data_IF_482226024705
#
_entry.id   IF_482226024705
#
_cell.length_a   1.000
_cell.length_b   1.000
_cell.length_c   1.000
_cell.angle_alpha   90.00
_cell.angle_beta   90.00
_cell.angle_gamma   90.00
#
_symmetry.space_group_name_H-M   'P 1'
#
loop_
_entity.id
_entity.type
_entity.pdbx_description
1 polymer ?
#
# COMPACT_ATOMS: atom_id res chain seq x y z
N UNK A 1 29.08 -10.88 -0.02
CA UNK A 1 27.90 -10.73 -1.24
C UNK A 1 27.09 -10.15 0.24
N UNK A 2 26.67 -8.87 -0.45
CA UNK A 2 25.75 -8.01 0.24
C UNK A 2 24.33 -8.99 0.87
N UNK A 3 23.63 -9.56 1.77
CA UNK A 3 22.69 -9.71 1.74
C UNK A 3 21.26 -8.78 1.43
N UNK A 4 20.30 -9.28 0.89
CA UNK A 4 19.76 -8.60 0.50
C UNK A 4 18.38 -7.98 1.67
N UNK A 5 17.60 -6.66 1.52
CA UNK A 5 16.74 -6.90 2.68
C UNK A 5 15.63 -7.62 2.82
N UNK A 6 15.14 -8.04 1.69
CA UNK A 6 14.09 -8.93 1.57
C UNK A 6 15.02 -10.30 1.97
N UNK A 7 15.91 -11.22 1.73
CA UNK A 7 16.52 -12.41 2.45
C UNK A 7 16.87 -11.92 3.63
N UNK A 8 17.12 -11.13 4.38
CA UNK A 8 17.26 -11.09 6.18
C UNK A 8 16.03 -11.06 6.62
N UNK A 9 14.90 -10.22 6.10
CA UNK A 9 13.51 -10.41 6.56
C UNK A 9 12.68 -11.33 6.75
N UNK A 10 13.08 -12.11 5.30
CA UNK A 10 12.33 -13.51 5.14
C UNK A 10 12.83 -14.02 6.00
N UNK A 11 14.32 -14.60 6.10
CA UNK A 11 15.26 -15.43 7.23
C UNK A 11 15.18 -15.72 8.44
N UNK A 12 14.46 -14.00 9.16
CA UNK A 12 14.58 -13.70 10.76
C UNK A 12 12.98 -14.22 10.92
N UNK A 13 12.07 -13.48 9.54
CA UNK A 13 10.58 -14.36 10.28
C UNK A 13 10.16 -16.00 10.36
N UNK A 14 10.95 -16.14 9.05
CA UNK A 14 11.27 -17.88 9.06
C UNK A 14 11.87 -18.53 10.14
N UNK A 15 12.77 -17.88 11.15
CA UNK A 15 13.68 -18.59 12.17
C UNK A 15 12.67 -18.34 13.40
N UNK A 16 11.80 -16.92 13.44
CA UNK A 16 11.12 -16.55 14.48
C UNK A 16 10.18 -17.65 14.78
N UNK A 17 9.53 -17.47 13.33
CA UNK A 17 8.02 -18.26 13.14
C UNK A 17 8.40 -19.72 13.52
N UNK A 18 9.37 -20.25 12.75
CA UNK A 18 10.01 -21.62 13.30
C UNK A 18 9.97 -21.97 14.38
N UNK A 19 10.88 -21.37 15.53
CA UNK A 19 10.92 -20.86 16.91
C UNK A 19 9.70 -21.14 17.52
N UNK A 20 8.67 -20.09 17.09
CA UNK A 20 6.97 -20.17 17.49
C UNK A 20 6.61 -21.23 17.48
N UNK A 21 6.53 -21.84 16.30
CA UNK A 21 6.22 -23.49 16.29
C UNK A 21 6.35 -24.72 16.96
N UNK A 22 7.72 -24.73 17.33
CA UNK A 22 8.25 -25.42 18.17
C UNK A 22 8.37 -24.76 19.60
N UNK A 23 7.43 -24.16 19.95
CA UNK A 23 7.06 -24.18 21.60
C UNK A 23 8.07 -22.78 22.17
N UNK A 24 8.60 -21.57 21.53
CA UNK A 24 9.22 -21.18 21.83
C UNK A 24 8.48 -20.03 21.88
N UNK A 25 8.07 -19.05 23.17
CA UNK A 25 7.15 -17.49 22.62
C UNK A 25 8.24 -16.84 23.57
N UNK A 26 9.26 -16.86 23.14
CA UNK A 26 10.43 -15.43 23.67
C UNK A 26 9.86 -14.26 22.31
N UNK A 27 10.09 -13.18 22.80
CA UNK A 27 10.12 -12.01 21.47
C UNK A 27 11.30 -11.98 21.84
N UNK A 28 12.05 -11.50 20.73
CA UNK A 28 13.69 -11.02 21.02
C UNK A 28 13.44 -9.18 20.98
N UNK A 29 14.75 -8.74 21.80
CA UNK A 29 14.31 -6.92 21.96
C UNK A 29 13.83 -6.32 20.92
N UNK A 30 14.27 -6.71 19.21
CA UNK A 30 13.83 -6.41 18.01
C UNK A 30 12.39 -6.44 17.41
N UNK A 31 11.60 -7.70 18.49
CA UNK A 31 9.86 -7.39 18.12
C UNK A 31 9.24 -7.10 18.97
N UNK A 32 9.98 -6.66 20.71
CA UNK A 32 9.19 -6.58 21.83
C UNK A 32 8.79 -5.36 21.76
N UNK A 33 9.59 -4.38 21.28
CA UNK A 33 9.55 -2.74 21.08
C UNK A 33 8.22 -2.78 20.32
N UNK A 34 8.31 -3.53 18.71
CA UNK A 34 7.57 -3.66 18.05
C UNK A 34 5.97 -3.99 18.44
N UNK A 35 6.03 -5.15 19.38
CA UNK A 35 4.90 -5.77 20.17
C UNK A 35 4.20 -4.74 21.14
N UNK A 36 4.96 -3.63 21.50
CA UNK A 36 4.54 -3.01 22.86
C UNK A 36 4.03 -1.57 22.22
N UNK A 37 4.79 -1.37 20.88
CA UNK A 37 3.90 -0.17 20.00
C UNK A 37 2.70 0.34 20.26
N UNK A 38 1.86 -1.50 20.53
CA UNK A 38 0.56 -1.21 20.52
C UNK A 38 -0.52 -1.70 21.97
N UNK A 39 -1.05 -0.86 22.04
CA UNK A 39 -2.01 -1.68 23.83
C UNK A 39 -3.31 -0.87 23.31
N UNK A 40 -4.04 -2.14 22.63
CA UNK A 40 -5.69 -2.15 22.42
C UNK A 40 -6.20 -2.74 23.68
N UNK A 41 -7.52 -2.48 23.65
CA UNK A 41 -8.67 -3.07 24.56
C UNK A 41 -9.93 -3.87 23.64
N UNK A 42 -10.53 -4.41 24.46
CA UNK A 42 -11.66 -5.37 24.19
C UNK A 42 -11.23 -6.04 22.54
N UNK A 43 -12.05 -5.56 21.67
CA UNK A 43 -11.49 -5.56 19.95
C UNK A 43 -10.56 -5.38 19.48
N UNK A 44 -10.07 -3.86 20.27
CA UNK A 44 -8.16 -3.97 19.75
C UNK A 44 -7.35 -4.72 20.66
N UNK A 45 -7.61 -5.92 21.31
CA UNK A 45 -6.90 -6.57 22.55
C UNK A 45 -5.89 -7.79 21.65
N UNK A 46 -5.21 -7.87 21.82
CA UNK A 46 -3.78 -8.23 20.90
C UNK A 46 -3.54 -9.90 21.13
N UNK A 47 -3.58 -10.57 20.66
CA UNK A 47 -3.10 -12.25 21.14
C UNK A 47 -1.93 -12.51 20.48
N UNK A 48 -0.83 -13.51 21.08
CA UNK A 48 0.00 -14.31 20.47
C UNK A 48 0.16 -15.60 20.34
N UNK A 49 -1.53 -16.22 20.64
CA UNK A 49 -1.81 -17.27 20.43
C UNK A 49 -1.50 -17.46 18.76
N UNK A 50 -1.78 -16.71 18.41
CA UNK A 50 -1.55 -17.03 16.92
C UNK A 50 0.14 -16.97 15.99
N UNK A 51 0.78 -17.25 14.79
CA UNK A 51 1.87 -16.91 14.64
C UNK A 51 1.83 -15.57 14.15
N UNK A 52 2.51 -14.40 14.38
CA UNK A 52 2.99 -13.43 13.66
C UNK A 52 2.67 -13.22 12.03
N UNK A 53 1.58 -12.51 11.83
CA UNK A 53 2.30 -12.37 9.81
C UNK A 53 2.50 -10.85 9.28
N UNK A 54 3.94 -10.75 9.46
CA UNK A 54 4.57 -9.85 9.21
C UNK A 54 4.16 -8.94 7.55
N UNK A 55 3.95 -10.12 6.76
CA UNK A 55 3.91 -9.77 4.87
C UNK A 55 3.28 -11.04 4.75
N UNK A 56 1.85 -10.42 3.54
CA UNK A 56 1.35 -11.47 2.92
C UNK A 56 1.76 -11.85 1.40
N UNK A 57 2.30 -12.49 0.66
CA UNK A 57 2.56 -13.09 -0.81
C UNK A 57 4.47 -13.17 -0.96
N UNK A 58 4.60 -13.05 -2.01
CA UNK A 58 6.02 -13.49 -1.98
C UNK A 58 7.25 -12.12 -2.07
N UNK A 59 7.57 -12.23 -0.87
CA UNK A 59 8.30 -11.05 -0.59
C UNK A 59 9.91 -11.35 -1.78
N UNK A 60 10.30 -12.63 -1.43
CA UNK A 60 11.44 -12.75 -2.04
C UNK A 60 11.23 -12.99 -4.14
N UNK A 61 10.17 -12.94 -4.26
CA UNK A 61 10.02 -12.84 -5.87
C UNK A 61 10.23 -14.55 -6.60
N UNK A 62 9.99 -15.60 -5.79
CA UNK A 62 10.79 -16.82 -6.01
C UNK A 62 9.63 -17.61 -7.18
N UNK A 63 8.43 -17.38 -7.00
CA UNK A 63 7.15 -17.77 -7.93
C UNK A 63 7.01 -16.25 -8.78
N UNK A 64 7.08 -15.16 -8.43
CA UNK A 64 5.80 -13.92 -8.95
C UNK A 64 6.97 -12.81 -7.94
N UNK A 65 8.07 -12.01 -9.27
CA UNK A 65 7.81 -10.70 -8.58
C UNK A 65 6.56 -9.62 -8.09
N UNK A 66 6.71 -8.94 -6.93
CA UNK A 66 5.02 -8.50 -6.93
C UNK A 66 5.34 -7.21 -7.60
N UNK A 67 4.46 -6.69 -8.00
CA UNK A 67 4.21 -5.15 -9.06
C UNK A 67 3.23 -4.44 -8.09
N UNK A 68 2.60 -4.74 -6.70
CA UNK A 68 1.64 -3.92 -6.26
C UNK A 68 2.11 -4.21 -4.96
N UNK A 69 2.47 -3.34 -3.98
CA UNK A 69 2.69 -3.08 -2.55
C UNK A 69 1.07 -2.07 -1.82
N UNK A 70 0.53 -2.67 -0.60
CA UNK A 70 -0.19 -2.65 -0.24
C UNK A 70 0.25 -2.61 1.13
N UNK A 71 -0.16 -1.58 2.10
CA UNK A 71 0.23 -1.54 3.67
C UNK A 71 -0.98 -1.98 4.55
N UNK A 72 -1.22 -3.22 5.14
CA UNK A 72 -1.88 -3.55 6.03
C UNK A 72 -2.13 -2.55 7.73
N UNK A 73 -2.79 -2.96 8.04
CA UNK A 73 -2.33 -2.13 9.59
C UNK A 73 -2.30 -3.62 10.82
N UNK A 74 -3.08 -4.58 10.49
CA UNK A 74 -2.67 -6.00 11.42
C UNK A 74 -3.19 -6.94 10.36
N UNK A 75 -2.84 -8.26 11.27
CA UNK A 75 -3.66 -9.42 9.90
C UNK A 75 -5.02 -9.33 10.33
N UNK A 76 -5.55 -9.28 11.26
CA UNK A 76 -6.82 -9.17 11.27
C UNK A 76 -7.13 -10.28 12.95
N UNK A 77 -8.19 -10.54 13.12
CA UNK A 77 -8.58 -11.50 13.75
C UNK A 77 -8.06 -12.91 14.41
N UNK A 78 -7.76 -13.60 15.49
CA UNK A 78 -7.27 -14.62 15.48
C UNK A 78 -8.29 -15.53 15.22
N UNK A 79 -7.76 -16.73 14.50
CA UNK A 79 -8.69 -18.10 14.04
C UNK A 79 -8.10 -19.35 14.51
N UNK A 80 -7.74 -19.98 15.83
CA UNK A 80 -7.02 -20.77 16.16
C UNK A 80 -7.28 -22.40 15.42
N UNK A 81 -8.22 -22.53 14.31
CA UNK A 81 -8.28 -23.86 14.10
C UNK A 81 -7.04 -23.78 13.00
N UNK A 82 -7.03 -22.03 12.41
CA UNK A 82 -5.92 -21.95 10.78
C UNK A 82 -4.44 -21.45 11.66
N UNK A 83 -4.72 -19.92 12.37
CA UNK A 83 -3.57 -19.51 12.73
C UNK A 83 -2.63 -20.22 14.12
N UNK A 84 -3.46 -21.09 15.09
CA UNK A 84 -2.83 -21.57 16.44
C UNK A 84 -1.29 -22.68 15.75
N UNK A 85 -0.61 -23.03 17.11
CA UNK A 85 0.35 -23.52 16.59
C UNK A 85 0.25 -24.97 16.40
N UNK A 86 -1.04 -25.59 16.57
CA UNK A 86 -1.85 -26.70 15.92
C UNK A 86 -2.99 -26.70 15.00
N UNK A 87 -2.57 -25.28 14.17
CA UNK A 87 -3.74 -25.02 13.56
C UNK A 87 -3.21 -25.79 11.91
N UNK A 88 -4.05 -25.44 11.08
CA UNK A 88 -4.06 -25.82 9.63
C UNK A 88 -2.45 -25.15 8.64
N UNK A 89 -2.19 -23.57 9.05
CA UNK A 89 -1.56 -22.99 8.58
C UNK A 89 -0.20 -23.18 9.04
N UNK A 90 -0.12 -23.60 10.67
CA UNK A 90 0.96 -24.29 10.95
C UNK A 90 1.66 -25.37 10.82
N UNK A 91 0.84 -26.54 10.43
CA UNK A 91 1.00 -27.57 9.85
C UNK A 91 1.62 -27.14 8.44
N UNK A 92 0.85 -26.43 7.37
CA UNK A 92 1.34 -25.71 5.96
C UNK A 92 3.13 -25.46 6.00
N UNK A 93 2.89 -24.78 7.14
CA UNK A 93 4.10 -24.20 7.32
C UNK A 93 5.27 -24.78 7.72
N UNK A 94 4.81 -25.61 8.77
CA UNK A 94 6.18 -27.11 8.79
C UNK A 94 6.14 -27.23 7.50
N UNK A 95 5.37 -28.05 6.96
CA UNK A 95 5.83 -29.07 5.19
C UNK A 95 6.09 -28.36 4.04
N UNK A 96 5.72 -26.62 4.44
CA UNK A 96 6.81 -25.60 3.53
C UNK A 96 8.28 -25.43 3.66
N UNK A 97 8.76 -26.11 4.95
CA UNK A 97 9.73 -25.48 5.71
C UNK A 97 10.43 -24.06 6.32
N UNK A 98 9.15 -23.36 5.70
CA UNK A 98 9.33 -22.03 5.88
C UNK A 98 7.63 -20.79 6.08
N UNK A 99 7.67 -20.02 6.65
CA UNK A 99 6.63 -18.81 6.66
C UNK A 99 7.03 -18.37 5.12
N UNK A 100 8.00 -18.07 4.57
CA UNK A 100 8.27 -17.13 3.94
C UNK A 100 7.55 -18.19 2.67
N UNK A 101 7.45 -19.26 2.22
CA UNK A 101 7.32 -20.66 1.47
C UNK A 101 5.82 -20.81 1.46
N UNK A 102 5.36 -20.66 2.26
CA UNK A 102 3.50 -20.57 2.77
C UNK A 102 2.55 -19.48 2.22
N UNK A 103 3.50 -18.10 2.72
CA UNK A 103 3.16 -17.15 2.27
C UNK A 103 3.00 -16.58 0.84
N UNK A 104 3.87 -17.74 0.15
CA UNK A 104 3.55 -17.47 -1.86
C UNK A 104 2.00 -18.21 -2.24
N UNK A 105 1.89 -19.35 -1.26
CA UNK A 105 0.49 -20.40 -1.53
C UNK A 105 -0.93 -19.02 -1.35
N UNK A 106 -0.55 -17.69 -0.78
CA UNK A 106 -1.82 -17.15 -0.77
C UNK A 106 -2.95 -18.03 -0.10
N UNK A 107 -2.72 -18.20 1.22
CA UNK A 107 -3.63 -19.49 2.06
C UNK A 107 -4.58 -18.45 2.33
N UNK A 108 -4.95 -17.22 2.38
CA UNK A 108 -6.34 -16.83 2.84
C UNK A 108 -7.24 -16.46 1.67
N UNK A 109 -6.66 -17.22 -0.02
CA UNK A 109 -7.70 -17.02 -0.74
C UNK A 109 -7.30 -18.19 -1.84
N UNK A 110 -7.15 -19.60 -0.63
CA UNK A 110 -7.74 -21.02 -1.46
C UNK A 110 -8.45 -21.64 -0.31
N UNK A 111 -9.12 -22.98 -0.66
CA UNK A 111 -9.33 -23.99 0.52
C UNK A 111 -8.16 -24.24 1.00
N UNK A 112 -8.66 -24.72 3.08
CA UNK A 112 -9.64 -24.31 3.31
C UNK A 112 -10.32 -23.39 4.05
N UNK A 113 -9.40 -22.39 3.75
CA UNK A 113 -9.66 -20.43 4.18
C UNK A 113 -11.20 -20.68 3.52
N UNK A 114 -11.18 -20.43 2.14
CA UNK A 114 -12.47 -20.42 1.30
C UNK A 114 -13.23 -20.99 1.33
N UNK A 115 -13.25 -22.21 2.11
CA UNK A 115 -14.70 -23.21 2.19
C UNK A 115 -16.04 -22.57 2.85
N UNK A 116 -16.59 -22.56 2.18
CA UNK A 116 -18.38 -21.72 3.05
C UNK A 116 -18.81 -21.99 4.27
N UNK A 117 -18.37 -22.89 5.14
CA UNK A 117 -18.60 -23.75 6.28
C UNK A 117 -17.23 -23.54 7.18
N UNK A 118 -15.93 -22.82 6.66
CA UNK A 118 -15.09 -22.17 7.49
C UNK A 118 -15.13 -20.44 7.36
N UNK A 119 -14.15 -20.00 6.58
CA UNK A 119 -14.24 -18.26 6.31
C UNK A 119 -15.08 -17.98 5.51
N UNK A 120 -15.37 -18.33 4.18
CA UNK A 120 -15.82 -18.27 3.28
C UNK A 120 -14.87 -17.40 2.56
N UNK A 121 -15.41 -15.98 1.44
CA UNK A 121 -14.86 -15.46 0.63
C UNK A 121 -14.20 -14.70 1.64
N UNK A 122 -13.06 -14.55 1.28
CA UNK A 122 -11.86 -12.82 1.57
C UNK A 122 -12.19 -11.56 1.19
N UNK A 123 -12.96 -11.23 1.93
CA UNK A 123 -13.69 -9.68 1.42
C UNK A 123 -12.59 -8.86 1.01
N UNK A 124 -11.86 -8.58 2.09
CA UNK A 124 -10.14 -8.19 2.14
C UNK A 124 -9.21 -8.47 0.63
N UNK A 125 -8.98 -9.52 0.82
CA UNK A 125 -8.03 -9.81 -0.01
C UNK A 125 -8.33 -9.79 -1.88
N UNK A 126 -10.07 -9.78 -1.79
CA UNK A 126 -10.80 -9.40 -3.04
C UNK A 126 -10.80 -8.29 -3.54
N UNK A 127 -11.15 -7.37 -2.49
CA UNK A 127 -11.15 -5.94 -2.21
C UNK A 127 -9.52 -4.94 -3.25
N UNK A 128 -8.75 -5.88 -2.28
CA UNK A 128 -7.25 -5.54 -2.76
C UNK A 128 -7.35 -5.85 -4.25
N UNK A 129 -6.76 -7.30 -4.03
CA UNK A 129 -6.63 -7.58 -5.79
C UNK A 129 -7.76 -6.80 -6.93
N UNK A 130 -9.09 -6.53 -6.93
CA UNK A 130 -9.48 -5.61 -7.85
C UNK A 130 -8.47 -4.28 -7.83
N UNK A 131 -8.22 -3.84 -6.56
CA UNK A 131 -7.49 -2.50 -6.74
C UNK A 131 -6.42 -2.93 -7.66
N UNK A 132 -5.71 -3.77 -7.38
CA UNK A 132 -4.38 -4.28 -8.14
C UNK A 132 -4.59 -4.17 -9.58
N UNK A 133 -5.88 -5.27 -9.92
CA UNK A 133 -6.08 -5.36 -11.52
C UNK A 133 -6.35 -3.69 -12.04
N UNK A 134 -6.98 -2.86 -11.54
CA UNK A 134 -7.38 -1.53 -11.95
C UNK A 134 -6.43 -0.14 -11.98
N UNK A 135 -5.57 -0.51 -11.15
CA UNK A 135 -4.38 0.08 -10.80
C UNK A 135 -2.93 0.02 -11.80
N UNK A 136 -2.69 -1.25 -11.89
CA UNK A 136 -1.95 -2.01 -13.44
C UNK A 136 -2.78 -1.67 -14.48
N UNK A 137 -3.56 -1.71 -14.61
CA UNK A 137 -4.66 -1.73 -15.73
C UNK A 137 -4.45 -3.29 -16.13
N UNK A 138 -4.61 -4.05 -15.29
CA UNK A 138 -4.48 -5.66 -15.98
C UNK A 138 -5.29 -6.50 -15.20
N UNK A 139 -6.31 -6.99 -16.07
CA UNK A 139 -7.38 -7.59 -15.48
C UNK A 139 -6.28 -9.15 -15.45
N UNK A 140 -5.22 -9.45 -15.70
CA UNK A 140 -5.27 -10.46 -15.65
C UNK A 140 -4.30 -10.82 -14.15
N UNK A 141 -3.69 -9.62 -13.94
CA UNK A 141 -3.12 -9.59 -11.98
C UNK A 141 -3.80 -10.89 -11.49
N UNK A 142 -3.33 -11.20 -10.51
CA UNK A 142 -3.63 -11.73 -9.16
C UNK A 142 -3.08 -11.81 -8.38
N UNK A 143 -2.95 -12.71 -7.34
CA UNK A 143 -3.06 -12.20 -5.52
C UNK A 143 -0.98 -12.43 -5.32
N UNK A 144 -0.87 -13.05 -6.52
CA UNK A 144 0.63 -13.16 -7.04
C UNK A 144 1.33 -11.69 -7.19
N UNK A 145 0.95 -10.80 -7.30
CA UNK A 145 1.13 -9.76 -8.30
C UNK A 145 1.07 -8.61 -6.81
N UNK A 146 0.35 -8.94 -5.60
CA UNK A 146 0.19 -8.29 -4.48
C UNK A 146 0.91 -8.35 -3.40
N UNK A 147 2.11 -7.85 -3.22
CA UNK A 147 2.64 -8.02 -1.50
C UNK A 147 1.53 -6.78 -0.61
N UNK A 148 1.29 -7.31 0.97
CA UNK A 148 0.79 -6.91 1.73
C UNK A 148 2.14 -7.08 2.89
N UNK A 149 1.92 -5.41 3.42
CA UNK A 149 3.08 -5.59 4.60
C UNK A 149 2.03 -5.01 5.71
N UNK A 150 1.69 -5.67 6.87
CA UNK A 150 1.12 -5.37 8.73
C UNK A 150 2.19 -4.64 8.65
N UNK A 151 1.64 -3.72 9.98
CA UNK A 151 2.09 -2.64 10.10
C UNK A 151 2.21 -2.98 11.56
N UNK A 152 1.82 -3.86 12.20
CA UNK A 152 1.47 -4.52 13.25
C UNK A 152 1.59 -5.75 13.11
N UNK A 153 2.26 -6.95 13.01
CA UNK A 153 2.51 -8.26 12.66
C UNK A 153 1.16 -8.95 13.66
N UNK A 154 0.79 -8.64 14.64
CA UNK A 154 0.07 -9.40 15.49
C UNK A 154 -1.36 -9.41 15.44
N UNK A 155 -2.09 -10.10 15.93
CA UNK A 155 -3.56 -10.67 15.70
C UNK A 155 -4.76 -9.89 16.75
N UNK A 156 -5.12 -9.33 16.33
CA UNK A 156 -6.59 -8.54 17.37
C UNK A 156 -7.69 -8.28 15.91
N UNK A 157 -9.03 -8.21 16.58
CA UNK A 157 -10.11 -7.98 15.76
C UNK A 157 -9.99 -6.32 14.79
N UNK A 158 -9.44 -5.37 16.04
CA UNK A 158 -9.89 -4.42 15.10
C UNK A 158 -8.55 -3.46 15.76
N UNK A 159 -7.87 -2.50 15.45
CA UNK A 159 -7.25 -1.47 15.35
C UNK A 159 -8.00 -0.26 16.23
N UNK A 160 -7.65 -0.04 17.30
CA UNK A 160 -8.48 0.76 18.41
C UNK A 160 -7.63 1.61 19.20
N UNK A 161 -6.24 1.70 18.84
CA UNK A 161 -5.52 2.36 20.05
C UNK A 161 -4.67 3.15 18.84
N UNK A 162 -3.49 3.93 18.94
CA UNK A 162 -2.59 4.42 18.47
C UNK A 162 -1.59 3.55 17.84
N UNK A 163 -0.66 3.59 16.84
CA UNK A 163 0.37 2.33 16.77
C UNK A 163 0.69 3.18 16.55
N UNK A 164 2.01 2.96 17.60
CA UNK A 164 3.67 3.85 17.75
C UNK A 164 4.76 3.07 17.58
N UNK A 165 4.46 2.16 16.31
CA UNK A 165 5.96 1.43 16.16
C UNK A 165 7.47 2.38 16.22
N UNK A 166 8.33 1.38 16.39
CA UNK A 166 10.09 2.43 16.51
C UNK A 166 10.46 2.75 15.36
N UNK A 167 10.98 3.72 14.59
CA UNK A 167 11.05 4.46 13.06
C UNK A 167 11.85 3.08 12.64
N UNK A 168 13.03 2.60 13.66
CA UNK A 168 14.04 1.46 12.73
C UNK A 168 13.26 0.55 12.23
N UNK A 169 12.42 -0.26 13.12
CA UNK A 169 11.90 -1.29 13.08
C UNK A 169 10.95 -1.46 11.95
N UNK A 170 10.02 -0.31 11.27
CA UNK A 170 9.55 0.03 9.72
C UNK A 170 10.81 0.05 8.97
N UNK A 171 11.62 1.16 9.61
CA UNK A 171 12.67 1.23 8.02
C UNK A 171 13.44 -0.44 8.05
N UNK A 172 13.81 -1.54 8.97
CA UNK A 172 14.39 -2.66 8.66
C UNK A 172 13.39 -3.78 7.76
N UNK A 173 11.93 -3.98 8.80
CA UNK A 173 10.95 -4.66 8.24
C UNK A 173 10.35 -4.04 7.06
N UNK A 174 10.37 -3.28 6.97
CA UNK A 174 9.10 -2.42 5.47
C UNK A 174 9.62 -1.81 4.37
N UNK A 175 10.54 -0.91 4.63
CA UNK A 175 11.21 0.09 3.76
C UNK A 175 11.92 -0.62 2.96
N UNK A 176 12.95 -1.20 4.02
CA UNK A 176 14.16 -1.57 3.27
C UNK A 176 13.90 -2.88 2.27
N UNK A 177 12.79 -3.85 2.67
CA UNK A 177 11.92 -4.91 2.03
C UNK A 177 11.69 -4.03 0.62
N UNK A 178 10.69 -3.23 0.63
CA UNK A 178 10.01 -2.54 0.01
C UNK A 178 10.95 -1.71 -1.59
N UNK A 179 12.02 -1.50 -1.39
CA UNK A 179 12.87 -0.51 -1.86
C UNK A 179 13.97 -1.48 -3.19
N UNK A 180 13.55 -2.55 -2.90
CA UNK A 180 14.36 -3.47 -3.30
C UNK A 180 13.10 -3.75 -4.79
N UNK A 181 11.75 -3.58 -4.44
CA UNK A 181 11.20 -3.98 -5.48
C UNK A 181 10.64 -2.94 -6.57
N UNK A 182 10.27 -3.36 -7.40
CA UNK A 182 9.94 -2.46 -9.12
C UNK A 182 8.77 -1.80 -9.07
N UNK A 183 8.29 -1.42 -7.94
CA UNK A 183 7.20 -0.62 -7.77
C UNK A 183 7.28 0.69 -7.66
N UNK A 184 6.58 1.64 -7.80
CA UNK A 184 6.60 3.32 -7.63
C UNK A 184 6.23 3.89 -6.34
N UNK A 185 4.53 2.97 -6.76
CA UNK A 185 3.91 3.15 -5.52
C UNK A 185 3.69 2.44 -4.11
N UNK A 186 3.20 2.64 -3.48
CA UNK A 186 3.60 2.00 -1.97
C UNK A 186 1.82 2.34 -1.24
N UNK A 187 0.66 1.59 -1.72
CA UNK A 187 -0.13 2.43 -1.15
C UNK A 187 -0.80 1.77 0.27
N UNK A 188 -1.85 2.82 0.91
CA UNK A 188 -2.10 2.24 2.42
C UNK A 188 -3.44 2.77 2.46
N UNK A 189 -4.44 2.14 3.43
CA UNK A 189 -6.16 2.42 3.00
C UNK A 189 -6.01 2.58 4.55
N UNK A 190 -6.90 4.14 4.78
CA UNK A 190 -7.36 4.13 6.26
C UNK A 190 -6.36 5.40 6.81
N UNK A 191 -7.29 6.03 7.60
CA UNK A 191 -6.63 7.21 8.66
C UNK A 191 -5.46 6.88 9.39
N UNK A 192 -5.06 6.02 10.03
CA UNK A 192 -4.42 5.56 10.63
C UNK A 192 -2.60 5.34 10.51
N UNK A 193 -2.59 5.31 8.80
CA UNK A 193 -1.90 5.11 7.82
C UNK A 193 -0.70 6.79 7.85
N UNK A 194 -2.06 7.84 7.77
CA UNK A 194 -1.57 9.13 7.61
C UNK A 194 -1.22 9.85 8.83
N UNK A 195 -1.95 8.88 10.28
CA UNK A 195 -1.10 9.43 11.66
C UNK A 195 0.48 9.00 11.65
N UNK A 196 0.49 7.27 11.19
CA UNK A 196 1.72 7.25 11.26
C UNK A 196 2.85 7.45 10.34
N UNK A 197 2.66 7.48 9.21
CA UNK A 197 3.69 8.58 8.37
C UNK A 197 4.30 9.87 9.16
N UNK A 198 3.17 10.46 9.69
CA UNK A 198 3.29 11.65 10.41
C UNK A 198 4.28 11.23 11.64
N UNK A 199 3.90 10.50 12.52
CA UNK A 199 5.25 9.79 13.31
C UNK A 199 6.27 9.44 13.34
N UNK A 200 6.50 8.99 11.61
CA UNK A 200 7.70 8.53 11.34
C UNK A 200 8.43 9.81 10.80
N UNK A 201 8.00 11.18 10.49
CA UNK A 201 8.40 11.79 9.99
C UNK A 201 8.64 12.14 8.65
N UNK A 202 8.00 10.99 7.84
CA UNK A 202 8.20 11.27 6.29
C UNK A 202 7.36 12.38 5.70
N UNK A 203 8.04 12.68 4.41
CA UNK A 203 7.95 14.36 4.10
C UNK A 203 7.02 13.92 3.07
N UNK A 204 5.91 14.89 3.58
CA UNK A 204 4.66 14.85 2.67
C UNK A 204 5.14 15.80 1.04
N UNK A 205 4.71 15.21 0.10
CA UNK A 205 5.25 15.67 -1.24
C UNK A 205 3.82 16.05 -1.89
N UNK A 206 2.82 15.36 -1.64
CA UNK A 206 1.19 16.00 -2.03
C UNK A 206 0.11 15.37 -1.84
N UNK A 207 -0.85 16.32 -1.69
CA UNK A 207 -2.64 15.95 -1.05
C UNK A 207 -3.38 16.39 -1.88
N UNK A 208 -4.21 15.68 -2.02
CA UNK A 208 -5.76 15.82 -3.01
C UNK A 208 -6.74 15.34 -2.01
N UNK A 209 -7.97 16.11 -2.31
CA UNK A 209 -8.96 16.10 -1.89
C UNK A 209 -9.36 16.74 -0.51
N UNK A 210 -10.32 16.26 0.83
CA UNK A 210 -10.16 17.27 1.61
C UNK A 210 -8.71 17.32 2.43
N UNK A 211 -8.86 18.33 2.45
CA UNK A 211 -7.55 19.52 2.83
C UNK A 211 -5.92 19.67 2.11
N UNK A 212 -6.45 18.97 0.65
CA UNK A 212 -5.48 19.71 -0.38
C UNK A 212 -6.61 19.80 -1.50
N UNK A 213 -6.24 20.27 -3.01
CA UNK A 213 -7.06 20.44 -3.99
C UNK A 213 -8.05 19.20 -4.10
N UNK A 214 -9.28 19.74 -4.71
CA UNK A 214 -10.20 18.87 -5.47
C UNK A 214 -9.77 18.26 -6.69
N UNK A 215 -9.80 17.27 -7.04
CA UNK A 215 -9.54 15.89 -8.43
C UNK A 215 -10.47 15.42 -9.01
N UNK A 216 -11.67 16.00 -8.46
CA UNK A 216 -12.71 15.19 -8.96
C UNK A 216 -13.33 14.24 -8.29
N UNK A 217 -13.24 13.93 -6.97
CA UNK A 217 -13.47 12.36 -6.03
C UNK A 217 -15.62 12.89 -5.82
N UNK A 218 -16.30 11.63 -6.17
CA UNK A 218 -17.56 11.75 -5.77
C UNK A 218 -17.57 12.05 -4.09
N UNK A 219 -16.47 11.72 -3.01
CA UNK A 219 -16.93 11.35 -2.02
C UNK A 219 -16.20 12.52 -0.99
N UNK A 220 -17.02 13.33 -1.02
CA UNK A 220 -16.60 14.72 -0.03
C UNK A 220 -15.49 14.54 1.09
N UNK A 221 -15.72 13.86 1.42
CA UNK A 221 -14.56 13.34 2.85
C UNK A 221 -13.28 12.49 2.41
N UNK A 222 -13.12 12.42 1.19
CA UNK A 222 -12.11 11.87 0.51
C UNK A 222 -10.77 12.65 0.55
N UNK A 223 -9.34 12.26 1.36
CA UNK A 223 -8.32 12.47 1.43
C UNK A 223 -7.63 11.62 0.62
N UNK A 224 -5.94 12.30 0.20
CA UNK A 224 -5.21 11.19 -0.59
C UNK A 224 -4.06 11.92 0.36
N UNK A 225 -2.84 11.51 1.00
CA UNK A 225 -2.16 12.08 1.02
C UNK A 225 -0.75 11.35 0.48
N UNK A 226 0.40 12.15 -0.06
CA UNK A 226 1.94 11.10 -0.40
C UNK A 226 2.76 11.74 0.14
N UNK A 227 3.35 10.76 0.85
CA UNK A 227 5.04 10.92 1.42
C UNK A 227 6.19 10.29 0.58
N UNK A 228 7.28 11.08 0.37
CA UNK A 228 8.24 10.73 -0.12
C UNK A 228 8.96 9.44 0.82
N UNK A 229 9.05 8.10 0.32
CA UNK A 229 9.97 7.38 1.29
C UNK A 229 11.94 7.08 0.97
N UNK A 230 12.58 6.89 1.69
CA UNK A 230 13.86 7.18 1.74
C UNK A 230 14.80 6.41 0.14
N UNK A 231 13.91 5.22 -0.33
CA UNK A 231 14.05 4.90 -1.76
C UNK A 231 13.99 5.28 -2.81
N UNK A 232 13.08 6.71 -2.35
CA UNK A 232 12.48 7.50 -4.12
C UNK A 232 11.32 6.98 -4.16
N UNK A 233 10.71 5.61 -4.06
CA UNK A 233 9.31 5.41 -3.98
C UNK A 233 8.10 6.56 -2.91
N UNK A 234 6.81 6.22 -3.70
CA UNK A 234 5.83 7.16 -2.75
C UNK A 234 4.87 6.47 -2.20
N UNK A 235 4.88 6.76 -0.81
CA UNK A 235 3.99 6.40 -0.32
C UNK A 235 2.35 6.68 -0.11
N UNK A 236 1.27 6.59 -0.66
CA UNK A 236 0.15 6.95 -1.27
C UNK A 236 -0.77 6.53 0.12
N UNK A 237 -1.29 7.46 1.12
CA UNK A 237 -2.57 7.18 1.57
C UNK A 237 -3.41 7.74 1.40
N UNK A 238 -4.44 6.53 1.62
CA UNK A 238 -6.02 7.16 0.93
C UNK A 238 -7.38 6.58 2.02
N UNK A 239 -8.11 7.86 2.10
CA UNK A 239 -9.17 7.37 3.03
C UNK A 239 -9.85 8.37 3.46
N UNK A 240 -11.22 7.60 3.73
CA UNK A 240 -12.46 8.86 3.69
C UNK A 240 -13.25 8.16 4.98
N UNK A 241 -14.66 8.87 5.49
CA UNK A 241 -15.01 8.84 6.65
C UNK A 241 -15.93 7.24 6.72
N UNK A 242 -15.44 6.76 7.62
CA UNK A 242 -15.94 5.50 7.88
C UNK A 242 -15.54 4.27 6.88
N UNK A 243 -14.49 4.32 6.31
CA UNK A 243 -13.75 3.30 5.58
C UNK A 243 -12.27 3.19 5.37
N UNK A 244 -12.07 1.93 5.50
CA UNK A 244 -10.44 1.59 5.02
C UNK A 244 -10.28 0.81 4.04
N UNK A 245 -11.24 0.84 3.02
CA UNK A 245 -11.29 -0.10 2.18
C UNK A 245 -10.42 0.89 0.41
N UNK A 246 -9.53 0.28 -0.26
CA UNK A 246 -9.74 0.84 -1.43
C UNK A 246 -10.61 1.27 -2.30
N UNK A 247 -10.58 2.36 -3.13
CA UNK A 247 -11.80 3.17 -4.04
C UNK A 247 -12.18 2.21 -4.89
N UNK A 248 -13.20 2.82 -5.13
CA UNK A 248 -13.81 2.24 -6.18
C UNK A 248 -12.88 2.30 -8.11
N UNK A 249 -14.00 2.05 -8.56
CA UNK A 249 -13.15 1.61 -9.99
C UNK A 249 -13.13 3.06 -10.74
N UNK A 250 -14.09 3.56 -10.38
CA UNK A 250 -13.87 5.29 -11.16
C UNK A 250 -13.05 6.42 -10.50
N UNK A 251 -12.92 5.95 -8.87
CA UNK A 251 -12.04 7.10 -8.39
C UNK A 251 -10.65 6.37 -8.27
N UNK A 252 -10.32 4.85 -8.42
CA UNK A 252 -8.88 4.46 -8.99
C UNK A 252 -8.29 4.97 -10.20
N UNK A 253 -9.57 5.23 -11.23
CA UNK A 253 -8.87 5.65 -12.54
C UNK A 253 -9.20 7.32 -12.07
N UNK A 254 -9.54 8.14 -11.17
CA UNK A 254 -9.11 9.26 -10.85
C UNK A 254 -7.90 9.61 -10.26
N UNK A 255 -7.89 8.56 -9.44
CA UNK A 255 -6.25 8.75 -8.69
C UNK A 255 -5.38 8.68 -9.44
N UNK A 256 -5.51 7.42 -10.36
CA UNK A 256 -4.32 7.01 -11.05
C UNK A 256 -3.95 8.72 -12.53
N UNK A 257 -4.92 9.35 -12.82
CA UNK A 257 -4.82 10.24 -13.39
C UNK A 257 -4.40 11.22 -12.97
N UNK A 258 -4.84 11.85 -12.14
CA UNK A 258 -3.46 12.53 -11.04
C UNK A 258 -2.13 12.46 -10.84
N UNK A 259 -1.96 11.15 -10.01
CA UNK A 259 -0.58 10.57 -9.79
C UNK A 259 -0.09 10.34 -10.78
N UNK A 260 -0.34 10.09 -11.90
CA UNK A 260 0.50 9.54 -13.05
C UNK A 260 0.31 10.61 -14.44
N UNK A 261 -0.75 11.39 -14.30
CA UNK A 261 -0.93 12.46 -15.43
C UNK A 261 0.05 13.95 -15.05
N UNK A 262 0.07 14.01 -13.62
CA UNK A 262 1.32 15.13 -13.55
C UNK A 262 2.45 14.71 -14.20
N UNK A 263 3.59 13.13 -14.23
CA UNK A 263 4.99 13.18 -14.52
C UNK A 263 4.92 13.35 -16.24
N UNK A 264 3.67 13.48 -17.14
CA UNK A 264 3.93 13.40 -18.58
C UNK A 264 4.12 15.26 -18.97
N UNK A 265 3.39 16.10 -18.43
CA UNK A 265 3.55 17.60 -18.60
C UNK A 265 4.76 18.50 -18.11
N UNK A 266 5.48 17.49 -17.19
CA UNK A 266 6.23 17.99 -16.74
C UNK A 266 8.07 18.10 -17.88
N UNK A 267 7.59 17.42 -18.48
CA UNK A 267 9.11 16.71 -19.47
C UNK A 267 8.71 17.09 -20.69
N UNK A 268 7.50 18.01 -20.91
CA UNK A 268 6.97 18.33 -22.15
C UNK A 268 6.96 20.03 -22.60
N UNK A 269 7.03 21.03 -21.88
CA UNK A 269 7.33 22.49 -22.64
C UNK A 269 8.31 23.11 -21.64
N UNK A 270 9.53 22.98 -22.39
CA UNK A 270 10.97 24.61 -22.08
C UNK A 270 9.76 25.55 -23.72
N UNK A 271 8.72 25.76 -23.30
CA UNK A 271 8.27 27.02 -23.98
C UNK A 271 9.31 28.10 -23.93
N UNK A 272 9.90 28.22 -25.24
CA UNK A 272 10.52 29.22 -25.51
C UNK A 272 9.86 30.67 -25.90
N UNK A 273 10.30 31.78 -25.46
CA UNK A 273 9.00 33.12 -25.28
C UNK A 273 9.48 33.40 -26.47
N UNK A 274 8.39 33.91 -27.42
CA UNK A 274 8.22 33.99 -29.21
C UNK A 274 7.79 35.42 -28.79
N UNK A 275 9.06 36.09 -29.49
CA UNK A 275 8.99 37.64 -29.25
C UNK A 275 7.53 38.20 -30.18
N UNK A 276 7.16 39.52 -29.80
CA UNK A 276 6.15 40.21 -29.92
C UNK A 276 6.33 41.20 -31.20
N UNK A 277 6.09 40.86 -32.13
CA UNK A 277 6.19 41.46 -33.18
C UNK A 277 5.09 42.70 -33.00
N UNK A 278 4.90 44.03 -32.68
CA UNK A 278 4.47 44.96 -33.29
C UNK A 278 4.89 45.69 -34.25
N UNK A 279 3.99 46.55 -34.94
CA UNK A 279 3.93 47.70 -36.20
C UNK A 279 4.23 47.13 -37.81
N UNK A 280 3.32 47.23 -38.11
CA UNK A 280 2.98 47.68 -39.96
C UNK A 280 1.49 47.97 -40.19
N UNK A 281 1.37 49.40 -39.71
CA UNK A 281 0.45 49.89 -40.23
C UNK A 281 0.83 51.24 -40.73
N UNK A 282 1.32 51.66 -41.89
CA UNK A 282 1.34 52.61 -43.06
C UNK A 282 1.93 52.29 -44.23
N UNK A 283 1.41 52.55 -44.99
CA UNK A 283 0.80 53.89 -46.21
C UNK A 283 0.26 52.90 -47.47
N UNK A 284 -1.16 52.97 -47.71
CA UNK A 284 -1.25 53.86 -49.28
C UNK A 284 -2.44 54.19 -49.75
N UNK A 285 -3.07 55.00 -49.80
CA UNK A 285 -4.37 55.73 -49.82
C UNK A 285 -4.56 55.69 -51.50
N UNK A 286 -6.22 55.55 -52.18
CA UNK A 286 -6.68 56.43 -53.12
C UNK A 286 -7.12 55.35 -53.89
N UNK A 287 -8.26 55.01 -54.53
CA UNK A 287 -9.37 55.56 -55.09
C UNK A 287 -10.16 54.26 -54.87
N UNK A 288 -11.56 55.03 -54.59
CA UNK A 288 -12.88 55.26 -54.88
C UNK A 288 -13.91 55.90 -55.00
N UNK A 289 -13.99 57.02 -56.28
CA UNK A 289 -15.16 57.98 -55.92
C UNK A 289 -16.53 57.39 -56.26
N UNK A 290 -17.37 57.72 -55.13
CA UNK A 290 -18.76 57.76 -56.07
C UNK A 290 -19.86 59.14 -55.07
N UNK A 291 -20.14 60.28 -55.72
CA UNK A 291 -20.97 61.02 -55.72
C UNK A 291 -21.91 60.46 -55.64
N UNK A 292 -23.71 60.54 -55.24
CA UNK A 292 -24.95 60.83 -55.22
C UNK A 292 -25.38 61.69 -55.87
N UNK A 293 -26.74 62.08 -56.35
CA UNK A 293 -27.56 61.51 -56.23
C UNK A 293 -29.00 60.65 -57.33
N UNK A 294 -29.53 60.34 -57.64
CA UNK A 294 -31.62 60.37 -57.37
C UNK A 294 -31.87 58.95 -56.99
#
# INVERSE_FOLDING_TARGET
>A
MVTSARERVAALWDAHIAAWLNGDDRLPPWLEGWFDSYVGVGAGEVTRDGFPEPYHGDLLGLEHTPRMVVLGLNPGAFHSRFQGRDGIFAEEIRRHFSYSRWATTCPYNRPPWTLPHEMGDNKYYKARLEFTRRWLQDPGADHRDLLIFECYPWHSTSINAPLKPPPEVIDEFVWQPVAELPVQDVFAFGRPWDDLAQVLGLRETSRLGSGGPDYGSSVASRAVRVYALPSGQRLVVEWHAGSAGPPSAMETALLRHELLGATDDEKGEASTPRPRTEASRASALAQTSAEPPL
#
